data_IF_576923320513
#
_entry.id   IF_576923320513
#
_cell.length_a   1.000
_cell.length_b   1.000
_cell.length_c   1.000
_cell.angle_alpha   90.00
_cell.angle_beta   90.00
_cell.angle_gamma   90.00
#
_symmetry.space_group_name_H-M   'P 1'
#
loop_
_entity.id
_entity.type
_entity.pdbx_description
1 polymer ?
#
# COMPACT_ATOMS: atom_id res chain seq x y z
N UNK A 1 -4.25 14.64 45.91
CA UNK A 1 -3.76 15.77 44.82
C UNK A 1 -2.94 15.33 44.20
N UNK A 2 -1.62 15.16 44.74
CA UNK A 2 -0.44 15.03 43.76
C UNK A 2 -0.85 14.07 42.59
N UNK A 3 -0.45 12.81 43.19
CA UNK A 3 -0.87 11.37 42.78
C UNK A 3 -1.75 11.46 41.64
N UNK A 4 -2.37 12.59 41.54
CA UNK A 4 -3.47 12.60 40.21
C UNK A 4 -3.02 13.48 38.91
N UNK A 5 -2.38 14.35 39.40
CA UNK A 5 -1.35 15.12 38.78
C UNK A 5 -0.74 14.14 37.93
N UNK A 6 0.25 12.98 38.77
CA UNK A 6 1.70 12.59 37.72
C UNK A 6 0.80 11.58 37.00
N UNK A 7 -0.19 10.95 37.38
CA UNK A 7 -0.74 9.92 36.84
C UNK A 7 -1.30 10.43 35.62
N UNK A 8 -1.83 12.20 35.38
CA UNK A 8 -2.22 12.79 34.06
C UNK A 8 -0.79 12.97 33.08
N UNK A 9 0.16 13.43 34.14
CA UNK A 9 1.64 13.76 33.33
C UNK A 9 2.31 12.37 32.71
N UNK A 10 2.05 11.44 33.25
CA UNK A 10 2.66 9.86 32.84
C UNK A 10 1.64 9.59 31.70
N UNK A 11 0.35 9.52 31.61
CA UNK A 11 -0.35 9.44 30.40
C UNK A 11 -0.31 10.40 29.44
N UNK A 12 0.00 11.25 29.64
CA UNK A 12 0.12 12.46 28.36
C UNK A 12 1.41 11.94 27.67
N UNK A 13 2.01 11.21 28.40
CA UNK A 13 3.96 11.43 27.97
C UNK A 13 3.45 9.74 27.11
N UNK A 14 2.85 8.72 27.78
CA UNK A 14 2.75 7.83 26.89
C UNK A 14 1.63 7.99 25.87
N UNK A 15 0.80 8.77 25.76
CA UNK A 15 0.36 8.79 24.99
C UNK A 15 1.11 9.91 23.18
N UNK A 16 1.75 10.10 23.97
CA UNK A 16 2.93 11.17 22.63
C UNK A 16 3.68 10.13 22.52
N UNK A 17 4.26 9.33 22.87
CA UNK A 17 5.22 8.37 22.84
C UNK A 17 4.72 7.30 22.11
N UNK A 18 3.33 6.87 22.08
CA UNK A 18 2.62 5.90 21.42
C UNK A 18 2.32 6.62 19.79
N UNK A 19 1.96 7.42 19.54
CA UNK A 19 1.63 8.56 18.59
C UNK A 19 3.07 8.73 17.91
N UNK A 20 4.45 9.16 18.31
CA UNK A 20 5.49 9.39 18.15
C UNK A 20 6.47 7.85 17.04
N UNK A 21 6.17 6.84 17.83
CA UNK A 21 6.47 5.63 17.62
C UNK A 21 6.28 4.83 16.83
N UNK A 22 4.61 4.74 16.97
CA UNK A 22 3.91 3.70 16.03
C UNK A 22 3.38 4.34 14.88
N UNK A 23 3.86 4.63 13.53
CA UNK A 23 3.12 5.91 12.33
C UNK A 23 1.55 4.91 12.24
N UNK A 24 0.42 5.90 12.31
CA UNK A 24 -0.30 5.33 11.86
C UNK A 24 -0.52 4.95 10.74
N UNK A 25 -1.85 4.19 10.17
CA UNK A 25 -1.64 3.00 8.84
C UNK A 25 -1.96 4.81 7.87
N UNK A 26 -2.67 5.49 8.33
CA UNK A 26 -2.57 7.47 7.44
C UNK A 26 -1.21 7.67 7.20
N UNK A 27 -0.44 8.09 7.73
CA UNK A 27 1.15 8.34 7.98
C UNK A 27 1.55 7.40 6.95
N UNK A 28 1.86 6.15 7.21
CA UNK A 28 2.12 5.30 5.88
C UNK A 28 1.53 4.79 4.82
N UNK A 29 0.65 5.63 5.04
CA UNK A 29 -0.58 5.41 3.32
C UNK A 29 0.06 6.85 2.87
N UNK A 30 0.33 8.48 3.41
CA UNK A 30 0.52 9.18 3.04
C UNK A 30 2.18 9.74 2.71
N UNK A 31 2.68 8.64 2.81
CA UNK A 31 4.39 8.37 3.01
C UNK A 31 4.46 7.92 1.60
N UNK A 32 3.80 6.67 1.21
CA UNK A 32 3.60 5.79 0.27
C UNK A 32 3.34 6.67 -1.51
N UNK A 33 2.44 7.49 -0.74
CA UNK A 33 1.55 8.31 -2.06
C UNK A 33 2.72 9.68 -2.70
N UNK A 34 2.90 10.29 -1.17
CA UNK A 34 3.90 10.94 -1.28
C UNK A 34 5.56 10.50 -2.32
N UNK A 35 5.90 9.57 -1.90
CA UNK A 35 6.63 8.63 -2.67
C UNK A 35 6.70 8.79 -4.16
N UNK A 36 4.68 7.90 -4.37
CA UNK A 36 4.28 7.67 -5.66
C UNK A 36 4.24 9.02 -6.61
N UNK A 37 3.72 10.47 -5.68
CA UNK A 37 3.75 11.34 -6.62
C UNK A 37 5.12 12.06 -7.48
N UNK A 38 6.30 12.15 -6.34
CA UNK A 38 7.27 12.34 -6.12
C UNK A 38 8.09 11.54 -7.39
N UNK A 39 7.56 10.35 -7.75
CA UNK A 39 8.47 9.67 -8.71
C UNK A 39 8.19 9.92 -10.32
N UNK A 40 9.11 9.83 -10.94
CA UNK A 40 9.01 9.86 -12.07
C UNK A 40 8.45 8.24 -12.85
N UNK A 41 9.07 7.33 -12.29
CA UNK A 41 8.23 5.62 -12.55
C UNK A 41 8.40 5.26 -11.24
N UNK A 42 7.61 3.98 -11.30
CA UNK A 42 7.32 3.42 -9.71
C UNK A 42 6.42 2.05 -10.37
N UNK A 43 6.39 1.09 -9.00
CA UNK A 43 5.28 0.19 -9.29
C UNK A 43 4.79 -0.05 -7.60
N UNK A 44 3.66 -0.42 -7.75
CA UNK A 44 2.50 -0.74 -6.82
C UNK A 44 1.83 -1.95 -7.01
N UNK A 45 1.59 -2.55 -5.85
CA UNK A 45 1.96 -4.20 -5.66
C UNK A 45 0.28 -3.80 -4.63
N UNK A 46 -0.68 -5.06 -5.17
CA UNK A 46 -1.84 -5.11 -4.94
C UNK A 46 -2.37 -6.97 -4.45
N UNK A 47 -1.79 -7.20 -3.74
CA UNK A 47 -2.47 -8.42 -3.02
C UNK A 47 -4.07 -8.94 -2.47
N UNK A 48 -4.92 -9.12 -3.12
CA UNK A 48 -6.19 -9.77 -3.04
C UNK A 48 -6.71 -11.30 -2.69
N UNK A 49 -7.26 -11.04 -1.40
CA UNK A 49 -7.56 -13.37 -1.62
C UNK A 49 -9.61 -12.81 -1.75
N UNK A 50 -9.50 -13.34 -3.34
CA UNK A 50 -11.09 -13.69 -3.33
C UNK A 50 -11.59 -14.90 -2.67
N UNK A 51 -12.42 -15.03 -2.06
CA UNK A 51 -13.21 -16.04 -1.61
C UNK A 51 -14.04 -16.31 -2.16
N UNK A 52 -14.67 -17.66 -2.96
CA UNK A 52 -15.89 -17.48 -3.33
C UNK A 52 -16.32 -19.52 -3.44
N UNK A 53 -17.20 -18.98 -2.36
CA UNK A 53 -17.40 -20.41 -1.17
C UNK A 53 -16.74 -20.84 -1.19
N UNK A 54 -16.16 -21.86 -0.88
CA UNK A 54 -14.91 -22.77 -0.11
C UNK A 54 -13.89 -22.61 -1.23
N UNK A 55 -14.07 -22.07 -1.89
CA UNK A 55 -12.46 -21.51 -3.52
C UNK A 55 -11.71 -20.44 -2.60
N UNK A 56 -10.88 -20.63 -2.14
CA UNK A 56 -9.67 -19.39 -1.94
C UNK A 56 -8.60 -18.91 -3.02
N UNK A 57 -8.95 -18.09 -3.95
CA UNK A 57 -7.70 -17.55 -4.82
C UNK A 57 -7.29 -16.19 -4.42
N UNK A 58 -5.50 -16.51 -4.34
CA UNK A 58 -5.20 -14.86 -4.30
C UNK A 58 -4.67 -14.21 -5.35
N UNK A 59 -5.59 -13.32 -5.85
CA UNK A 59 -5.06 -12.46 -7.05
C UNK A 59 -3.93 -11.64 -6.40
N UNK A 60 -2.93 -11.09 -7.59
CA UNK A 60 -1.73 -10.53 -7.48
C UNK A 60 -2.10 -9.49 -8.54
N UNK A 61 -1.68 -8.00 -8.44
CA UNK A 61 -2.15 -6.85 -9.01
C UNK A 61 -1.05 -6.02 -9.11
N UNK A 62 -0.29 -6.12 -9.98
CA UNK A 62 0.75 -5.19 -10.08
C UNK A 62 1.14 -4.00 -11.68
N UNK A 63 0.85 -2.93 -10.83
CA UNK A 63 0.91 -1.36 -11.41
C UNK A 63 2.13 -0.60 -11.77
N UNK A 64 2.53 -0.73 -12.75
CA UNK A 64 3.54 0.28 -13.10
C UNK A 64 3.29 1.30 -13.77
N UNK A 65 3.66 2.14 -13.69
CA UNK A 65 3.75 3.58 -14.30
C UNK A 65 4.57 4.51 -14.65
N UNK A 66 4.72 5.40 -15.19
CA UNK A 66 5.87 6.34 -15.65
C UNK A 66 5.47 7.56 -16.18
N UNK A 67 5.50 8.42 -15.80
CA UNK A 67 6.11 9.52 -16.03
C UNK A 67 6.99 10.29 -17.14
N UNK A 68 6.56 10.16 -18.30
CA UNK A 68 7.73 10.91 -19.93
C UNK A 68 7.52 12.06 -20.21
N UNK A 69 8.34 12.32 -21.20
CA UNK A 69 8.35 13.88 -21.54
C UNK A 69 7.12 14.21 -22.38
N UNK A 70 6.89 12.90 -23.50
CA UNK A 70 6.22 12.36 -24.21
C UNK A 70 4.37 12.69 -23.45
N UNK A 71 3.94 11.80 -22.39
CA UNK A 71 3.11 11.71 -21.75
C UNK A 71 3.11 10.82 -20.36
N UNK A 72 1.89 10.66 -19.88
CA UNK A 72 2.13 9.43 -18.85
C UNK A 72 1.61 7.36 -19.24
N UNK A 73 2.55 7.00 -18.93
CA UNK A 73 2.39 5.93 -19.31
C UNK A 73 2.14 4.93 -17.91
N UNK A 74 1.66 3.84 -18.25
CA UNK A 74 0.38 2.89 -17.37
C UNK A 74 0.55 1.01 -17.62
N UNK A 75 0.81 0.67 -16.98
CA UNK A 75 0.94 -0.79 -17.26
C UNK A 75 -0.18 -1.25 -15.98
N UNK A 76 -1.07 -2.29 -15.98
CA UNK A 76 -1.78 -2.95 -15.07
C UNK A 76 -0.77 -4.56 -15.62
N UNK A 77 -0.34 -5.50 -14.49
CA UNK A 77 -0.71 -6.96 -14.73
C UNK A 77 -1.25 -7.40 -14.31
N UNK A 78 -1.91 -8.47 -13.82
CA UNK A 78 -2.84 -9.29 -13.11
C UNK A 78 -2.71 -10.71 -13.33
N UNK A 79 -1.93 -11.18 -12.13
CA UNK A 79 -1.41 -12.29 -11.95
C UNK A 79 -2.67 -13.57 -10.81
N UNK A 80 -2.81 -14.83 -11.30
CA UNK A 80 -3.34 -15.56 -10.03
C UNK A 80 -1.77 -16.56 -9.60
N UNK A 81 -2.54 -16.89 -8.19
CA UNK A 81 -1.33 -18.07 -7.86
C UNK A 81 -1.73 -19.49 -8.28
N UNK A 82 -0.96 -19.92 -8.83
CA UNK A 82 -1.12 -21.52 -8.66
C UNK A 82 -1.07 -22.10 -7.38
N UNK A 83 -1.52 -23.53 -7.18
CA UNK A 83 -1.32 -23.70 -6.06
C UNK A 83 -0.39 -24.80 -5.58
N UNK A 84 0.80 -24.19 -6.43
CA UNK A 84 2.82 -24.81 -6.79
C UNK A 84 3.33 -23.33 -6.24
N UNK A 85 2.32 -22.14 -5.85
CA UNK A 85 3.31 -20.74 -5.73
C UNK A 85 3.88 -20.14 -6.66
N UNK A 86 3.41 -20.59 -8.15
CA UNK A 86 3.76 -19.96 -9.31
C UNK A 86 2.70 -19.00 -9.61
N UNK A 87 2.90 -17.77 -10.29
CA UNK A 87 2.28 -16.42 -10.48
C UNK A 87 1.97 -17.41 -11.90
N UNK A 88 0.89 -16.68 -12.38
CA UNK A 88 0.63 -16.83 -13.67
C UNK A 88 -0.53 -15.63 -14.30
N UNK A 89 0.39 -15.28 -15.52
CA UNK A 89 -0.43 -13.73 -15.68
C UNK A 89 -1.24 -14.26 -16.63
N UNK A 90 -2.66 -13.63 -16.29
CA UNK A 90 -4.03 -13.50 -16.14
C UNK A 90 -4.93 -12.42 -17.31
N UNK A 91 -4.11 -11.09 -16.79
CA UNK A 91 -4.31 -9.87 -17.78
C UNK A 91 -3.23 -9.03 -17.73
N UNK A 92 -3.22 -8.24 -19.28
CA UNK A 92 -2.08 -7.13 -19.12
C UNK A 92 -2.77 -5.62 -19.57
N UNK A 93 -2.99 -5.04 -18.95
CA UNK A 93 -3.67 -3.95 -19.30
C UNK A 93 -2.37 -2.65 -19.54
N UNK A 94 -2.75 -1.94 -20.63
CA UNK A 94 -1.43 -0.96 -21.10
C UNK A 94 -2.24 0.31 -21.77
N UNK A 95 -1.94 1.32 -20.91
CA UNK A 95 -2.43 2.72 -21.40
C UNK A 95 -1.36 3.70 -21.81
N UNK A 96 -1.61 5.06 -22.08
CA UNK A 96 -0.79 6.18 -22.70
C UNK A 96 -1.65 7.19 -23.02
N UNK A 97 -1.50 8.10 -21.97
CA UNK A 97 -1.99 9.90 -22.08
C UNK A 97 -1.24 10.37 -22.58
N UNK A 98 -1.39 11.31 -23.30
CA UNK A 98 -0.62 12.47 -23.91
C UNK A 98 -0.83 13.47 -23.67
#
# INVERSE_FOLDING_TARGET
MKKIIYLSIIGSILFIVIWGLFPTKARKLNSMWRATLNSQQGFITHESTLQEGDSTSKVFVEYEYETRRDGFYYKRTTYNFEGNGNRKIVDIFESFEN
#
